data_IF_433635848374
#
_entry.id   IF_433635848374
#
_cell.length_a   1.000
_cell.length_b   1.000
_cell.length_c   1.000
_cell.angle_alpha   90.00
_cell.angle_beta   90.00
_cell.angle_gamma   90.00
#
_symmetry.space_group_name_H-M   'P 1'
#
loop_
_entity.id
_entity.type
_entity.pdbx_description
1 polymer ?
#
# COMPACT_ATOMS: atom_id res chain seq x y z
N UNK A 1 12.65 -61.40 -7.45
CA UNK A 1 11.95 -59.99 -7.84
C UNK A 1 11.98 -58.97 -7.47
N UNK A 2 12.45 -57.88 -7.65
CA UNK A 2 12.29 -56.36 -6.89
C UNK A 2 11.79 -55.62 -7.50
N UNK A 3 10.78 -54.92 -6.90
CA UNK A 3 9.46 -54.55 -7.29
C UNK A 3 10.40 -53.21 -6.74
N UNK A 4 10.70 -51.90 -7.72
CA UNK A 4 11.21 -51.42 -7.32
C UNK A 4 9.84 -50.35 -7.23
N UNK A 5 9.60 -49.99 -5.83
CA UNK A 5 8.90 -48.52 -5.77
C UNK A 5 9.55 -47.36 -5.94
N UNK A 6 8.58 -46.77 -6.97
CA UNK A 6 9.36 -45.59 -7.21
C UNK A 6 8.36 -44.68 -6.53
N UNK A 7 9.00 -44.58 -5.12
CA UNK A 7 8.58 -43.20 -4.46
C UNK A 7 8.73 -42.23 -6.06
N UNK A 8 7.49 -41.34 -6.09
CA UNK A 8 7.19 -40.42 -7.03
C UNK A 8 6.94 -39.44 -5.44
N UNK A 9 8.20 -38.61 -5.30
CA UNK A 9 8.22 -37.53 -4.34
C UNK A 9 7.62 -36.03 -5.16
N UNK A 10 5.96 -36.23 -4.91
CA UNK A 10 5.57 -34.83 -5.96
C UNK A 10 5.89 -33.57 -5.01
N UNK A 11 6.78 -33.48 -5.50
CA UNK A 11 7.09 -32.37 -4.85
C UNK A 11 6.19 -31.00 -5.11
N UNK A 12 4.75 -30.94 -4.04
CA UNK A 12 4.14 -29.67 -4.21
C UNK A 12 4.94 -28.70 -3.73
N UNK A 13 5.47 -28.34 -5.15
CA UNK A 13 6.27 -26.52 -4.86
C UNK A 13 4.98 -25.50 -4.57
N UNK A 14 4.87 -25.67 -3.67
CA UNK A 14 3.89 -24.40 -2.69
C UNK A 14 4.79 -23.36 -3.45
N UNK A 15 4.23 -23.11 -4.50
CA UNK A 15 4.71 -21.86 -5.31
C UNK A 15 3.62 -21.20 -4.85
N UNK A 16 3.52 -20.71 -3.50
CA UNK A 16 2.50 -19.74 -2.84
C UNK A 16 3.82 -18.22 -4.01
N UNK A 17 3.31 -17.78 -4.99
CA UNK A 17 3.40 -17.07 -5.26
C UNK A 17 2.54 -15.78 -4.49
N UNK A 18 3.52 -15.28 -3.38
CA UNK A 18 2.86 -13.75 -2.61
C UNK A 18 2.39 -13.24 -3.17
N UNK A 19 1.16 -12.87 -3.33
CA UNK A 19 -0.04 -11.76 -3.92
C UNK A 19 1.01 -10.61 -3.13
N UNK A 20 1.72 -9.67 -4.06
CA UNK A 20 2.19 -8.42 -3.85
C UNK A 20 1.24 -7.55 -2.71
N UNK A 21 2.20 -7.54 -1.56
CA UNK A 21 1.51 -6.50 -0.71
C UNK A 21 1.60 -5.05 -0.70
N UNK A 22 -0.14 -4.99 -1.52
CA UNK A 22 -0.43 -3.56 -1.82
C UNK A 22 -0.72 -2.81 -1.11
N UNK A 23 -0.25 -1.55 -0.36
CA UNK A 23 -0.51 -1.04 0.93
C UNK A 23 -0.21 0.79 0.44
N UNK A 24 -0.93 1.54 0.60
CA UNK A 24 -1.73 2.84 0.47
C UNK A 24 -1.09 3.40 2.07
N UNK A 25 0.60 4.21 2.18
CA UNK A 25 0.88 4.56 3.31
C UNK A 25 0.37 5.99 3.23
N UNK A 26 0.30 6.60 4.32
CA UNK A 26 -0.27 8.35 4.51
C UNK A 26 0.35 8.53 5.58
N UNK A 27 1.18 9.57 5.04
CA UNK A 27 2.30 10.49 6.07
C UNK A 27 1.92 11.35 6.29
N UNK A 28 1.28 11.10 7.61
CA UNK A 28 0.61 12.35 8.54
C UNK A 28 1.30 13.45 9.41
N UNK A 29 1.25 14.32 10.20
CA UNK A 29 1.49 15.50 11.13
C UNK A 29 0.33 15.43 11.68
N UNK A 30 0.33 15.52 13.30
CA UNK A 30 -0.69 16.05 13.99
C UNK A 30 -1.35 17.62 13.97
N UNK A 31 -0.72 18.31 14.23
CA UNK A 31 -1.07 19.18 13.49
C UNK A 31 -1.10 19.70 11.73
N UNK A 32 -1.66 19.03 11.19
CA UNK A 32 -1.83 18.95 9.62
C UNK A 32 -3.27 19.07 9.46
N UNK A 33 -3.81 20.54 8.66
CA UNK A 33 -5.17 20.36 9.00
C UNK A 33 -5.83 19.42 7.79
N UNK A 34 -5.19 19.51 6.75
CA UNK A 34 -5.70 18.37 5.59
C UNK A 34 -5.74 17.03 5.65
N UNK A 35 -4.43 16.40 6.82
CA UNK A 35 -4.55 14.98 7.27
C UNK A 35 -5.84 14.95 8.40
N UNK A 36 -6.36 16.04 9.23
CA UNK A 36 -8.03 16.23 9.80
C UNK A 36 -8.78 15.98 8.36
N UNK A 37 -8.73 16.45 7.46
CA UNK A 37 -9.77 16.87 6.65
C UNK A 37 -9.93 15.12 6.12
N UNK A 38 -9.14 14.33 5.28
CA UNK A 38 -8.74 13.19 5.05
C UNK A 38 -9.35 11.99 6.02
N UNK A 39 -9.16 12.55 7.52
CA UNK A 39 -9.67 11.33 8.60
C UNK A 39 -11.00 11.92 8.79
N UNK A 40 -11.81 13.00 8.44
CA UNK A 40 -12.88 13.31 8.41
C UNK A 40 -14.19 12.99 7.48
N UNK A 41 -13.16 12.77 6.10
CA UNK A 41 -13.97 12.89 4.74
C UNK A 41 -13.79 11.18 4.25
N UNK A 42 -12.52 10.30 4.13
CA UNK A 42 -12.34 9.42 3.72
C UNK A 42 -12.15 8.26 4.65
N UNK A 43 -10.89 8.41 5.99
CA UNK A 43 -11.12 7.48 7.02
C UNK A 43 -11.71 6.54 7.19
N UNK A 44 -13.78 7.27 7.57
CA UNK A 44 -14.21 6.09 7.87
C UNK A 44 -14.76 5.15 7.25
N UNK A 45 -14.93 5.61 5.85
CA UNK A 45 -15.14 4.59 4.79
C UNK A 45 -13.97 4.06 4.20
N UNK A 46 -12.80 4.34 4.28
CA UNK A 46 -11.72 3.44 3.52
C UNK A 46 -11.55 2.26 3.17
N UNK A 47 -11.67 1.51 4.29
CA UNK A 47 -12.01 -0.11 4.22
C UNK A 47 -13.65 -1.00 3.23
N UNK A 48 -14.15 -0.40 3.20
CA UNK A 48 -15.29 -0.16 2.40
C UNK A 48 -15.44 -0.04 0.96
N UNK A 49 -14.40 0.79 0.54
CA UNK A 49 -14.54 1.51 -0.85
C UNK A 49 -13.30 -0.23 -2.00
N UNK A 50 -13.93 -0.21 -2.76
CA UNK A 50 -12.94 -1.42 -3.29
C UNK A 50 -11.58 -1.03 -3.23
N UNK A 51 -11.60 0.07 -3.59
CA UNK A 51 -9.67 1.05 -3.88
C UNK A 51 -9.35 0.44 -2.38
N UNK A 52 -9.74 0.88 -1.53
CA UNK A 52 -9.39 1.20 -0.11
C UNK A 52 -9.02 -0.47 0.32
N UNK A 53 -9.44 -1.09 -0.68
CA UNK A 53 -9.72 -2.83 -0.13
C UNK A 53 -8.31 -3.40 -0.71
N UNK A 54 -8.06 -3.02 -1.85
CA UNK A 54 -6.97 -3.33 -3.11
C UNK A 54 -5.68 -2.56 -2.51
N UNK A 55 -5.82 -1.64 -1.88
CA UNK A 55 -4.43 -0.72 -0.99
C UNK A 55 -4.55 -0.47 0.59
N UNK A 56 -5.12 -1.00 1.31
CA UNK A 56 -5.01 -0.46 3.00
C UNK A 56 -4.01 -0.28 3.49
N UNK A 57 -4.91 0.99 4.32
CA UNK A 57 -3.66 2.25 4.84
C UNK A 57 -3.25 1.64 5.70
N UNK A 58 -2.36 2.31 5.93
CA UNK A 58 -0.85 2.03 6.84
C UNK A 58 -1.06 3.41 6.81
N UNK A 59 -1.05 4.15 8.13
CA UNK A 59 -0.93 5.82 8.74
C UNK A 59 0.65 5.73 9.85
N UNK A 60 1.39 7.03 9.26
CA UNK A 60 2.70 7.02 9.95
C UNK A 60 2.80 8.64 10.47
N UNK A 61 2.98 9.11 11.14
CA UNK A 61 3.44 10.30 11.62
C UNK A 61 5.15 10.65 11.40
N UNK A 62 4.86 12.17 10.09
CA UNK A 62 6.32 12.54 9.75
C UNK A 62 7.64 12.24 10.25
N UNK A 63 7.54 12.20 11.84
CA UNK A 63 8.68 11.95 12.37
C UNK A 63 8.91 10.53 13.29
N UNK A 64 7.92 9.83 12.53
CA UNK A 64 8.03 8.43 12.96
C UNK A 64 7.65 7.72 14.56
N UNK A 65 7.96 6.79 14.86
CA UNK A 65 8.61 5.64 14.22
C UNK A 65 7.97 5.35 12.84
N UNK A 66 9.11 5.01 11.95
CA UNK A 66 8.87 4.15 10.20
C UNK A 66 8.44 2.93 10.48
N UNK A 67 7.66 2.22 9.74
CA UNK A 67 7.72 0.62 9.52
C UNK A 67 8.86 0.50 9.05
N UNK A 68 9.16 -0.91 9.68
CA UNK A 68 10.46 -1.67 8.69
C UNK A 68 10.25 -2.57 7.05
N UNK A 69 11.53 -2.36 6.76
CA UNK A 69 10.87 -2.71 4.85
C UNK A 69 10.22 -1.53 4.26
N UNK A 70 10.41 -0.67 4.11
CA UNK A 70 10.28 0.59 3.18
C UNK A 70 11.45 0.82 2.27
N UNK A 71 11.21 0.78 1.22
CA UNK A 71 12.10 0.92 0.05
C UNK A 71 11.48 2.68 -0.35
N UNK A 72 11.50 3.54 -0.04
CA UNK A 72 10.52 4.75 -0.39
C UNK A 72 12.11 5.83 -0.95
N UNK A 73 11.68 6.31 -2.31
CA UNK A 73 12.28 6.91 -3.41
C UNK A 73 12.73 8.01 -2.80
N UNK A 74 12.20 8.78 -1.89
CA UNK A 74 12.89 10.11 -1.13
C UNK A 74 11.84 10.17 0.41
N UNK A 75 12.30 10.71 0.99
CA UNK A 75 12.21 11.05 2.62
C UNK A 75 10.32 12.05 2.73
N UNK A 76 9.34 12.07 3.07
CA UNK A 76 8.21 12.90 2.63
C UNK A 76 8.95 14.26 3.35
N UNK A 77 8.40 15.45 2.65
CA UNK A 77 8.73 16.59 3.43
C UNK A 77 7.44 17.25 3.97
N UNK A 78 6.57 16.58 3.56
CA UNK A 78 5.15 17.41 3.42
C UNK A 78 3.98 16.38 4.07
N UNK A 79 2.67 16.77 4.65
CA UNK A 79 1.71 16.24 4.85
C UNK A 79 0.46 16.89 4.43
N UNK A 80 -0.44 15.53 4.08
CA UNK A 80 -0.25 14.35 4.10
C UNK A 80 0.56 13.89 3.06
N UNK A 81 1.27 13.35 2.87
CA UNK A 81 1.49 12.43 1.33
C UNK A 81 1.43 11.29 1.68
N UNK A 82 0.87 10.88 0.32
CA UNK A 82 0.40 9.39 0.34
C UNK A 82 1.12 8.58 -0.80
N UNK A 83 2.05 7.16 -0.43
CA UNK A 83 2.69 6.50 -0.87
C UNK A 83 1.86 5.20 -1.32
N UNK A 84 1.87 4.99 -2.07
CA UNK A 84 1.56 3.53 -3.03
C UNK A 84 2.79 2.36 -2.58
N UNK A 85 2.51 1.75 -1.73
CA UNK A 85 3.47 0.61 -1.90
C UNK A 85 3.00 -0.73 -2.35
N UNK A 86 4.06 -1.37 -3.05
CA UNK A 86 4.43 -3.13 -3.46
C UNK A 86 5.40 -3.93 -2.88
N UNK A 87 5.04 -4.00 -1.60
CA UNK A 87 5.70 -4.85 -0.84
C UNK A 87 6.83 -4.07 -0.29
N UNK A 88 6.48 -3.11 0.22
CA UNK A 88 7.33 -2.12 0.62
C UNK A 88 8.13 -0.95 -0.25
N UNK A 89 7.63 -1.41 -1.23
CA UNK A 89 8.74 -0.14 -2.57
C UNK A 89 7.60 0.59 -2.57
N UNK A 90 7.52 2.02 -3.36
CA UNK A 90 7.38 3.00 -3.44
C UNK A 90 6.98 2.71 -4.66
N UNK A 91 6.01 2.89 -5.52
CA UNK A 91 5.65 2.62 -6.86
C UNK A 91 4.52 4.16 -7.71
N UNK A 92 4.23 4.77 -6.22
CA UNK A 92 3.55 6.21 -6.47
C UNK A 92 3.79 7.16 -5.54
N UNK A 93 3.05 8.46 -5.82
CA UNK A 93 3.11 9.00 -4.62
C UNK A 93 2.63 10.17 -5.10
N UNK A 94 1.55 10.52 -3.79
CA UNK A 94 0.86 12.31 -4.02
C UNK A 94 0.86 12.96 -2.83
N UNK A 95 1.30 13.80 -3.39
CA UNK A 95 1.98 14.96 -1.95
C UNK A 95 0.56 16.04 -1.99
N UNK A 96 -0.15 15.92 -0.58
CA UNK A 96 -0.80 16.56 -0.42
C UNK A 96 -2.63 15.96 -0.57
N UNK A 97 -3.73 16.61 0.00
CA UNK A 97 -5.03 16.20 0.00
C UNK A 97 -6.37 16.47 -1.04
N UNK A 98 -6.56 15.92 -2.15
CA UNK A 98 -6.68 16.27 -3.17
C UNK A 98 -8.46 16.71 -3.25
N UNK A 99 -9.09 16.81 -1.82
CA UNK A 99 -10.36 16.18 -1.28
C UNK A 99 -11.10 15.18 -1.27
N UNK A 100 -12.68 15.35 -1.42
CA UNK A 100 -12.97 14.42 -0.46
C UNK A 100 -12.98 13.87 -2.53
N UNK A 101 -14.16 14.63 -3.67
CA UNK A 101 -14.27 14.14 -4.62
C UNK A 101 -13.08 13.64 -5.66
N UNK A 102 -11.71 14.03 -5.21
CA UNK A 102 -10.72 14.02 -5.84
C UNK A 102 -9.40 12.80 -4.89
N UNK A 103 -9.79 12.37 -4.48
CA UNK A 103 -9.15 11.14 -3.62
C UNK A 103 -9.29 9.71 -4.55
N UNK A 104 -10.28 9.29 -4.54
CA UNK A 104 -10.61 7.99 -5.30
C UNK A 104 -10.35 7.80 -6.43
N UNK A 105 -10.11 9.08 -7.19
CA UNK A 105 -9.93 8.99 -8.67
C UNK A 105 -8.58 9.07 -8.55
N UNK A 106 -7.76 9.85 -7.55
CA UNK A 106 -6.03 9.74 -7.46
C UNK A 106 -5.50 8.22 -7.10
N UNK A 107 -6.46 7.83 -5.94
CA UNK A 107 -5.97 6.01 -5.77
C UNK A 107 -6.04 5.31 -7.09
N UNK A 108 -7.50 5.48 -7.54
CA UNK A 108 -7.33 4.69 -8.58
C UNK A 108 -6.25 4.75 -9.86
N UNK A 109 -5.29 5.87 -9.95
CA UNK A 109 -4.76 5.84 -11.06
C UNK A 109 -3.48 5.69 -10.11
N UNK A 110 -2.93 5.71 -9.08
CA UNK A 110 -1.89 5.35 -8.64
C UNK A 110 -2.08 3.65 -8.64
N UNK A 111 -3.23 3.40 -8.54
CA UNK A 111 -2.99 1.27 -8.65
C UNK A 111 -3.08 1.21 -9.86
N UNK A 112 -2.78 1.85 -10.91
CA UNK A 112 -3.04 1.87 -12.05
C UNK A 112 -1.45 1.93 -12.69
N UNK A 113 -0.74 2.70 -11.81
CA UNK A 113 0.63 3.00 -12.22
C UNK A 113 1.39 1.66 -12.15
N UNK A 114 1.14 0.64 -10.94
CA UNK A 114 1.73 -0.17 -10.01
C UNK A 114 2.02 -1.63 -11.07
N UNK A 115 0.68 -1.70 -12.32
CA UNK A 115 1.36 -2.72 -13.17
C UNK A 115 2.20 -2.23 -14.57
N UNK A 116 2.43 -1.07 -14.29
CA UNK A 116 3.27 -0.71 -15.40
C UNK A 116 5.48 -0.33 -15.18
N UNK A 117 5.23 -0.92 -13.49
CA UNK A 117 6.68 -0.91 -13.51
C UNK A 117 7.16 -2.11 -13.47
#
# INVERSE_FOLDING_TARGET
>A
MLRLLTLILALAAGGGGALADTRLLMVEDQGCPFCRQFRAEILPGYARNPQGRAAPLTRVDIDGPWPNGLALDRRPQVTPTFILLDDGREVARIEGYPGRDGFWPMLGDMLQQRGHR
#
